data_IF_687731338242
#
_entry.id   IF_687731338242
#
_cell.length_a   1.000
_cell.length_b   1.000
_cell.length_c   1.000
_cell.angle_alpha   90.00
_cell.angle_beta   90.00
_cell.angle_gamma   90.00
#
_symmetry.space_group_name_H-M   'P 1'
#
loop_
_entity.id
_entity.type
_entity.pdbx_description
1 polymer ?
#
# COMPACT_ATOMS: atom_id res chain seq x y z
N UNK A 1 -13.76 -23.38 7.91
CA UNK A 1 -13.09 -23.81 6.43
C UNK A 1 -13.32 -22.59 5.61
N UNK A 2 -11.77 -22.04 5.18
CA UNK A 2 -10.97 -20.71 4.93
C UNK A 2 -11.47 -20.90 3.33
N UNK A 3 -12.33 -20.90 2.98
CA UNK A 3 -12.95 -21.28 0.48
C UNK A 3 -12.63 -20.00 0.67
N UNK A 4 -12.02 -21.00 -1.26
CA UNK A 4 -12.02 -19.73 -1.67
C UNK A 4 -12.35 -18.33 -2.22
N UNK A 5 -13.64 -18.54 -1.23
CA UNK A 5 -14.58 -17.51 -1.26
C UNK A 5 -14.96 -16.62 -0.50
N UNK A 6 -14.59 -16.59 0.88
CA UNK A 6 -14.21 -16.20 2.21
C UNK A 6 -13.02 -15.11 1.88
N UNK A 7 -11.80 -16.09 1.47
CA UNK A 7 -10.60 -14.65 0.75
C UNK A 7 -11.01 -13.24 0.51
N UNK A 8 -12.30 -13.48 -0.92
CA UNK A 8 -12.90 -12.05 -1.59
C UNK A 8 -13.88 -11.94 -1.30
N UNK A 9 -14.51 -11.84 -0.26
CA UNK A 9 -15.90 -11.36 0.69
C UNK A 9 -15.02 -10.70 1.31
N UNK A 10 -15.77 -9.21 0.79
CA UNK A 10 -15.63 -7.75 1.97
C UNK A 10 -15.71 -8.31 3.37
N UNK A 11 -16.48 -9.21 4.32
CA UNK A 11 -16.67 -9.14 5.20
C UNK A 11 -15.35 -9.90 5.73
N UNK A 12 -14.83 -11.01 5.05
CA UNK A 12 -13.80 -12.05 5.72
C UNK A 12 -12.30 -11.72 4.88
N UNK A 13 -12.26 -10.74 3.86
CA UNK A 13 -10.92 -10.75 3.40
C UNK A 13 -10.42 -10.25 4.06
N UNK A 14 -8.78 -10.77 4.06
CA UNK A 14 -7.36 -9.85 4.67
C UNK A 14 -6.60 -8.92 3.97
N UNK A 15 -7.32 -8.93 2.35
CA UNK A 15 -7.09 -7.92 1.33
C UNK A 15 -7.60 -6.80 1.55
N UNK A 16 -6.81 -5.46 2.03
CA UNK A 16 -7.31 -4.39 2.20
C UNK A 16 -6.43 -3.25 1.43
N UNK A 17 -6.47 -1.86 1.59
CA UNK A 17 -5.61 -0.81 0.91
C UNK A 17 -5.21 -0.13 1.84
N UNK A 18 -4.12 0.41 1.38
CA UNK A 18 -3.42 1.42 2.07
C UNK A 18 -3.59 2.90 1.14
N UNK A 19 -4.29 3.91 1.52
CA UNK A 19 -4.39 5.44 0.73
C UNK A 19 -3.92 6.48 1.64
N UNK A 20 -2.77 7.31 0.89
CA UNK A 20 -2.68 8.19 1.52
C UNK A 20 -2.99 9.63 1.51
N UNK A 21 -4.22 9.81 3.08
CA UNK A 21 -4.76 10.59 3.20
C UNK A 21 -4.23 11.92 3.76
N UNK A 22 -4.86 13.07 2.47
CA UNK A 22 -4.30 14.61 3.32
C UNK A 22 -5.39 15.12 3.99
N UNK A 23 -5.60 15.66 4.79
CA UNK A 23 -6.67 16.40 5.69
C UNK A 23 -7.19 15.25 6.17
N UNK A 24 -6.78 14.14 6.83
CA UNK A 24 -8.12 12.94 6.59
C UNK A 24 -9.33 13.84 8.51
N UNK A 25 -9.05 14.69 8.45
CA UNK A 25 -9.96 15.04 9.62
C UNK A 25 -11.23 16.09 8.92
N UNK A 26 -10.76 16.37 7.86
CA UNK A 26 -11.34 17.75 7.31
C UNK A 26 -12.08 17.33 6.08
N UNK A 27 -13.68 16.47 6.37
CA UNK A 27 -13.95 15.87 5.09
C UNK A 27 -14.40 16.90 3.72
N UNK A 28 -14.34 18.02 3.79
CA UNK A 28 -14.93 18.75 2.84
C UNK A 28 -13.08 18.73 2.05
N UNK A 29 -12.26 18.77 2.41
CA UNK A 29 -11.15 19.23 1.88
C UNK A 29 -10.16 17.57 2.17
N UNK A 30 -10.46 16.67 2.53
CA UNK A 30 -9.98 15.33 2.05
C UNK A 30 -9.41 14.94 0.44
N UNK A 31 -8.12 14.29 0.42
CA UNK A 31 -7.93 13.55 -0.96
C UNK A 31 -6.88 12.60 -0.47
N UNK A 32 -7.31 11.70 -0.89
CA UNK A 32 -6.98 10.16 -1.10
C UNK A 32 -6.08 9.93 -2.08
N UNK A 33 -4.69 9.52 -2.50
CA UNK A 33 -3.61 9.35 -2.79
C UNK A 33 -3.21 8.42 -2.83
N UNK A 34 -1.97 7.59 -3.61
CA UNK A 34 -1.20 6.22 -3.27
C UNK A 34 -1.73 5.38 -2.95
N UNK A 35 -3.02 4.60 -3.70
CA UNK A 35 -3.65 3.82 -3.44
C UNK A 35 -2.67 2.21 -3.77
N UNK A 36 -2.21 1.50 -2.37
CA UNK A 36 -1.70 0.02 -2.38
C UNK A 36 -2.62 -1.05 -2.03
N UNK A 37 -2.15 -1.52 -2.71
CA UNK A 37 -2.52 -2.87 -1.88
C UNK A 37 -1.79 -3.56 -0.65
N UNK A 38 -2.73 -4.27 0.28
CA UNK A 38 -1.98 -4.59 1.81
C UNK A 38 -2.90 -5.73 2.29
N UNK A 39 -1.99 -6.48 3.21
CA UNK A 39 -3.34 -7.33 3.87
C UNK A 39 -2.36 -7.73 5.41
N UNK A 40 -3.67 -8.00 5.80
CA UNK A 40 -3.54 -7.95 7.56
C UNK A 40 -2.80 -9.57 8.11
N UNK A 41 -1.92 -9.06 8.49
CA UNK A 41 -1.22 -10.61 9.06
C UNK A 41 -1.23 -10.53 10.87
N UNK A 42 -2.77 -10.31 11.51
CA UNK A 42 -2.77 -10.35 12.48
C UNK A 42 -2.29 -9.35 13.44
N UNK A 43 -3.20 -9.04 14.62
CA UNK A 43 -2.68 -7.91 16.12
C UNK A 43 -2.59 -6.55 15.49
N UNK A 44 -3.10 -6.51 14.04
CA UNK A 44 -3.10 -5.08 13.16
C UNK A 44 -2.10 -4.81 12.85
N UNK A 45 -1.02 -5.45 12.35
CA UNK A 45 0.15 -5.53 11.37
C UNK A 45 -0.33 -5.64 10.05
N UNK A 46 0.25 -5.01 9.34
CA UNK A 46 -0.15 -4.96 7.49
C UNK A 46 0.92 -5.24 6.77
N UNK A 47 0.83 -5.96 5.70
CA UNK A 47 2.11 -5.87 5.18
C UNK A 47 2.07 -5.28 3.29
N UNK A 48 2.91 -4.66 2.85
CA UNK A 48 2.37 -3.83 1.34
C UNK A 48 3.95 -3.79 0.94
N UNK A 49 3.97 -2.94 -0.07
CA UNK A 49 5.14 -2.67 -0.92
C UNK A 49 5.95 -1.05 -0.16
N UNK A 50 7.23 -1.61 -0.40
CA UNK A 50 7.92 -0.59 -0.11
C UNK A 50 8.78 0.56 -1.19
N UNK A 51 8.38 0.13 -2.39
CA UNK A 51 8.74 1.07 -3.66
C UNK A 51 8.09 2.21 -3.74
N UNK A 52 6.47 1.62 -3.14
CA UNK A 52 5.19 2.85 -3.15
C UNK A 52 5.56 3.90 -2.51
N UNK A 53 6.62 3.78 -1.18
CA UNK A 53 6.68 4.77 -0.30
C UNK A 53 7.96 5.91 -1.10
N UNK A 54 8.60 5.37 -1.92
CA UNK A 54 9.92 6.43 -2.29
C UNK A 54 8.72 6.99 -3.63
N UNK A 55 7.77 6.78 -4.31
CA UNK A 55 7.07 7.42 -5.11
C UNK A 55 6.83 9.24 -4.68
N UNK A 56 7.21 9.81 -5.42
CA UNK A 56 6.79 11.27 -5.33
C UNK A 56 5.69 11.87 -5.73
N UNK A 57 5.12 12.65 -4.89
CA UNK A 57 3.61 12.98 -5.31
C UNK A 57 4.17 14.12 -6.16
N UNK A 58 3.38 14.55 -6.74
CA UNK A 58 3.75 15.55 -7.82
C UNK A 58 3.61 17.21 -7.50
N UNK A 59 2.53 17.06 -6.47
CA UNK A 59 2.38 18.03 -5.35
C UNK A 59 1.65 17.84 -3.69
N UNK A 60 1.78 18.61 -2.95
CA UNK A 60 1.29 18.59 -1.86
C UNK A 60 -0.24 19.14 -1.82
N UNK A 61 -1.39 18.61 -1.11
CA UNK A 61 -2.74 19.19 -1.23
C UNK A 61 -2.76 20.50 -0.29
N UNK A 62 -2.08 20.22 0.86
CA UNK A 62 -2.13 21.03 2.31
C UNK A 62 -1.08 20.45 2.64
N UNK A 63 -0.23 21.59 3.20
CA UNK A 63 1.20 21.60 4.27
C UNK A 63 1.19 22.60 5.62
N UNK A 64 1.33 22.35 6.43
CA UNK A 64 1.58 23.20 7.78
C UNK A 64 2.37 24.68 7.31
N UNK A 65 2.17 25.50 7.71
CA UNK A 65 2.96 26.97 7.26
C UNK A 65 4.02 27.04 8.25
N UNK A 66 4.23 26.26 8.91
CA UNK A 66 5.46 26.25 9.55
C UNK A 66 6.80 25.37 8.68
N UNK A 67 5.73 24.31 8.23
CA UNK A 67 6.97 23.30 7.17
C UNK A 67 7.18 24.08 6.29
N UNK A 68 6.11 24.14 5.32
CA UNK A 68 6.17 25.42 4.41
C UNK A 68 7.35 26.59 4.36
N UNK A 69 6.97 27.66 5.76
CA UNK A 69 8.09 28.61 5.85
C UNK A 69 9.88 28.19 5.86
N UNK A 70 9.66 26.80 6.63
CA UNK A 70 10.93 26.31 7.28
C UNK A 70 11.62 25.79 5.76
N UNK A 71 10.84 24.72 4.82
CA UNK A 71 11.79 23.52 4.43
C UNK A 71 11.66 24.13 2.92
N UNK A 72 10.54 25.23 2.40
CA UNK A 72 10.29 25.43 1.45
C UNK A 72 10.43 27.25 0.65
N UNK A 73 10.02 28.15 1.55
CA UNK A 73 9.92 29.28 1.33
C UNK A 73 11.25 29.78 1.14
N UNK A 74 12.26 29.83 2.21
CA UNK A 74 13.41 30.79 2.08
C UNK A 74 14.24 29.88 0.80
N UNK A 75 13.84 28.69 -0.57
CA UNK A 75 14.36 28.50 -1.17
C UNK A 75 14.33 28.88 -2.58
N UNK A 76 12.70 29.51 -2.49
CA UNK A 76 12.17 30.15 -3.58
C UNK A 76 12.75 31.64 -3.80
N UNK A 77 12.46 31.89 -5.13
CA UNK A 77 12.39 33.44 -5.64
C UNK A 77 11.71 34.00 -5.50
N UNK A 78 11.71 35.48 -5.90
CA UNK A 78 10.35 35.93 -5.95
C UNK A 78 9.07 36.03 -6.99
N UNK A 79 9.43 35.34 -7.68
CA UNK A 79 8.33 35.00 -8.91
C UNK A 79 7.88 33.51 -8.38
N UNK A 80 8.47 32.80 -8.37
CA UNK A 80 8.06 31.24 -7.65
C UNK A 80 7.06 31.88 -6.40
N UNK A 81 7.75 32.42 -5.24
CA UNK A 81 6.76 32.42 -3.86
C UNK A 81 6.01 33.59 -4.61
N UNK A 82 5.50 34.62 -5.55
CA UNK A 82 4.05 34.98 -5.72
C UNK A 82 3.32 33.81 -6.85
N UNK A 83 4.04 32.81 -7.34
CA UNK A 83 3.26 31.61 -8.10
C UNK A 83 2.64 30.70 -7.47
N UNK A 84 3.47 30.35 -6.27
CA UNK A 84 2.67 29.94 -5.18
C UNK A 84 1.88 30.24 -4.23
N UNK A 85 2.06 31.99 -3.78
CA UNK A 85 0.95 32.73 -2.78
C UNK A 85 -0.50 32.80 -3.71
N UNK A 86 -0.31 32.69 -5.09
CA UNK A 86 -1.47 32.38 -6.33
C UNK A 86 -2.58 31.27 -6.29
N UNK A 87 -1.76 29.90 -5.99
CA UNK A 87 -2.68 28.55 -6.13
C UNK A 87 -2.29 28.06 -5.06
N UNK A 88 -2.00 28.58 -3.64
CA UNK A 88 -2.52 27.88 -2.46
C UNK A 88 -2.54 29.27 -1.50
N UNK A 89 -3.63 29.11 -0.96
CA UNK A 89 -4.01 29.94 0.62
C UNK A 89 -3.58 29.40 1.82
N UNK A 90 -3.52 30.46 2.62
CA UNK A 90 -3.30 29.89 3.96
C UNK A 90 -4.87 30.12 5.16
N UNK A 91 -5.15 29.31 5.59
CA UNK A 91 -6.29 29.15 6.25
C UNK A 91 -5.96 29.54 7.83
N UNK A 92 -6.26 30.96 8.68
CA UNK A 92 -5.61 31.40 9.48
C UNK A 92 -5.92 30.21 10.42
N UNK A 93 -7.44 29.52 10.81
CA UNK A 93 -7.78 29.10 11.75
C UNK A 93 -6.74 27.50 12.13
N UNK A 94 -6.32 26.79 10.69
CA UNK A 94 -5.41 25.67 11.10
C UNK A 94 -4.01 25.82 10.73
N UNK A 95 -3.79 27.00 10.05
CA UNK A 95 -2.70 27.93 10.42
C UNK A 95 -1.60 26.33 9.05
N UNK A 96 -2.74 26.10 8.10
CA UNK A 96 -2.02 25.35 6.99
C UNK A 96 -2.29 25.91 5.46
N UNK A 97 -1.02 25.93 4.79
CA UNK A 97 -1.86 26.14 3.64
C UNK A 97 -2.35 24.97 2.69
N UNK A 98 -3.31 25.48 2.14
CA UNK A 98 -4.26 24.34 0.99
C UNK A 98 -3.69 25.16 -0.67
N UNK A 99 -4.03 24.39 -1.36
CA UNK A 99 -4.03 24.05 -2.52
C UNK A 99 -5.22 24.39 -3.05
N UNK A 100 -5.69 25.25 -3.82
CA UNK A 100 -6.53 25.64 -4.57
C UNK A 100 -7.39 24.86 -5.80
N UNK A 101 -8.08 25.46 -6.58
CA UNK A 101 -8.52 24.55 -7.52
C UNK A 101 -7.45 25.16 -8.60
N UNK A 102 -7.21 24.08 -9.02
CA UNK A 102 -6.20 24.91 -10.32
C UNK A 102 -6.31 24.04 -11.68
N UNK A 103 -5.83 24.33 -12.54
CA UNK A 103 -5.64 23.51 -13.75
C UNK A 103 -4.33 22.47 -13.65
N UNK A 104 -4.12 21.90 -14.66
CA UNK A 104 -3.07 20.92 -14.88
C UNK A 104 -1.79 21.64 -15.55
N UNK A 105 -2.22 22.72 -16.36
CA UNK A 105 -0.54 23.45 -16.43
C UNK A 105 0.27 24.18 -14.99
N UNK A 106 -0.77 24.56 -14.35
CA UNK A 106 -0.33 25.24 -12.91
C UNK A 106 -0.05 24.21 -12.08
N UNK A 107 -0.61 23.01 -11.93
CA UNK A 107 -0.19 21.95 -10.81
C UNK A 107 1.17 21.32 -11.72
N UNK A 108 1.16 21.56 -12.97
CA UNK A 108 2.66 21.13 -14.05
C UNK A 108 4.00 22.02 -12.99
N UNK A 109 3.27 23.68 -13.34
CA UNK A 109 4.10 24.19 -13.00
C UNK A 109 4.46 24.45 -11.40
N UNK A 110 3.73 23.95 -10.29
CA UNK A 110 4.08 23.58 -8.87
C UNK A 110 4.75 22.66 -9.09
N UNK A 111 4.51 21.28 -9.28
CA UNK A 111 5.48 19.94 -9.26
C UNK A 111 7.09 20.25 -9.63
N UNK A 112 7.02 21.04 -10.91
CA UNK A 112 8.66 21.63 -11.40
C UNK A 112 9.41 22.59 -10.48
N UNK A 113 8.30 23.45 -9.77
CA UNK A 113 9.28 24.68 -8.91
C UNK A 113 9.56 23.18 -7.59
N UNK A 114 8.69 22.33 -6.87
CA UNK A 114 9.25 21.47 -5.75
C UNK A 114 10.49 20.50 -6.11
N UNK A 115 10.39 20.17 -7.63
CA UNK A 115 11.40 19.35 -8.14
C UNK A 115 13.02 20.56 -8.22
N UNK A 116 12.68 21.30 -8.75
CA UNK A 116 13.93 22.17 -8.80
C UNK A 116 14.48 22.67 -7.74
N UNK A 117 13.72 23.02 -6.50
CA UNK A 117 14.02 23.68 -5.58
C UNK A 117 14.18 22.35 -4.49
N UNK A 118 14.14 21.11 -4.81
CA UNK A 118 14.56 19.44 -4.01
C UNK A 118 13.60 19.95 -2.79
N UNK A 119 12.31 19.96 -2.82
CA UNK A 119 11.21 19.69 -1.98
C UNK A 119 11.24 17.94 -1.94
N UNK A 120 11.16 17.21 -0.72
CA UNK A 120 10.96 16.19 -0.77
C UNK A 120 9.73 15.85 -0.84
N UNK A 121 8.69 15.18 -1.70
CA UNK A 121 7.17 15.14 -1.95
C UNK A 121 6.94 13.78 -1.77
N UNK A 122 8.14 12.23 -1.71
CA UNK A 122 8.29 11.34 -1.46
C UNK A 122 7.13 10.71 0.25
N UNK A 123 6.31 9.90 -0.26
CA UNK A 123 5.33 9.26 0.55
C UNK A 123 5.75 9.47 2.26
N UNK A 124 7.11 8.48 2.06
CA UNK A 124 7.58 8.59 3.50
C UNK A 124 7.77 10.05 4.04
N UNK A 125 8.33 10.41 3.23
CA UNK A 125 9.22 12.12 3.96
C UNK A 125 7.30 12.84 4.35
N UNK A 126 6.64 12.86 3.48
CA UNK A 126 5.36 13.29 3.96
C UNK A 126 4.51 12.84 5.55
N UNK A 127 4.68 11.78 5.25
CA UNK A 127 4.35 10.71 6.84
C UNK A 127 5.38 11.59 7.75
N UNK A 128 6.47 11.43 8.17
CA UNK A 128 6.85 12.14 8.99
C UNK A 128 7.13 13.72 8.85
N UNK A 129 6.71 14.16 8.09
CA UNK A 129 6.38 16.00 8.01
C UNK A 129 4.82 15.53 8.55
N UNK A 130 4.30 15.08 8.74
CA UNK A 130 2.36 14.55 9.30
C UNK A 130 1.85 15.93 8.05
N UNK A 131 2.42 15.76 6.46
CA UNK A 131 1.32 16.59 5.55
C UNK A 131 0.30 15.55 5.09
N UNK A 132 0.49 14.11 5.12
CA UNK A 132 0.12 13.36 4.27
C UNK A 132 -0.46 11.96 5.27
N UNK A 133 -1.04 11.21 5.34
CA UNK A 133 -0.76 10.16 6.68
C UNK A 133 -1.06 8.78 5.79
N UNK A 134 -0.87 7.65 6.09
CA UNK A 134 -1.46 6.31 5.31
C UNK A 134 -2.79 5.87 6.51
N UNK A 135 -3.59 5.35 5.76
CA UNK A 135 -4.89 5.15 6.37
C UNK A 135 -5.13 3.51 5.81
N UNK A 136 -5.90 2.79 6.27
CA UNK A 136 -6.49 1.56 5.69
C UNK A 136 -7.82 2.35 5.40
N UNK A 137 -8.33 2.07 4.27
CA UNK A 137 -9.23 1.81 3.74
C UNK A 137 -10.59 0.69 3.78
N UNK A 138 -11.02 0.72 4.23
CA UNK A 138 -12.33 -0.74 4.31
C UNK A 138 -13.68 -0.15 4.14
N UNK A 139 -13.95 -0.69 2.99
CA UNK A 139 -15.67 -0.38 2.56
C UNK A 139 -16.09 -1.66 2.67
N UNK A 140 -17.52 -1.39 2.69
CA UNK A 140 -18.95 -2.94 2.73
C UNK A 140 -19.98 -2.06 1.61
N UNK A 141 -20.75 -2.78 1.42
CA UNK A 141 -22.06 -2.81 0.80
C UNK A 141 -22.92 -1.45 2.13
N UNK A 142 -22.70 -2.46 3.24
CA UNK A 142 -23.81 -2.07 4.31
C UNK A 142 -23.06 -1.10 5.20
N UNK A 143 -23.75 -0.11 6.02
CA UNK A 143 -23.01 0.90 6.96
C UNK A 143 -22.85 0.36 8.00
N UNK A 144 -22.05 -1.15 8.13
CA UNK A 144 -21.55 -1.90 9.32
C UNK A 144 -20.44 -1.79 9.37
N UNK A 145 -19.52 -2.20 10.22
CA UNK A 145 -18.02 -2.55 10.45
C UNK A 145 -18.56 -4.04 10.49
N UNK A 146 -17.69 -4.66 9.20
CA UNK A 146 -17.72 -6.42 9.51
C UNK A 146 -19.30 -7.06 9.89
N UNK A 147 -20.63 -6.35 9.71
CA UNK A 147 -21.97 -6.76 10.28
C UNK A 147 -21.93 -6.50 12.14
N UNK A 148 -21.03 -5.99 12.78
CA UNK A 148 -21.21 -4.96 14.02
C UNK A 148 -21.26 -4.07 13.83
N UNK A 149 -22.64 -3.79 14.71
CA UNK A 149 -23.79 -3.01 15.01
C UNK A 149 -23.21 -1.59 15.81
N UNK A 150 -22.15 -2.46 16.84
CA UNK A 150 -21.80 -2.45 18.41
C UNK A 150 -20.38 -1.57 18.23
N UNK A 151 -19.34 -1.87 16.91
CA UNK A 151 -18.15 -1.16 16.95
C UNK A 151 -18.39 -0.21 16.52
N UNK A 152 -19.09 0.16 15.66
CA UNK A 152 -19.54 2.08 14.99
C UNK A 152 -19.10 3.04 16.13
N UNK A 153 -19.55 2.45 17.65
CA UNK A 153 -19.38 3.70 18.07
C UNK A 153 -17.85 4.22 18.44
N UNK A 154 -17.19 3.35 18.23
CA UNK A 154 -15.93 3.88 17.93
C UNK A 154 -14.76 4.36 17.03
N UNK A 155 -15.94 4.94 16.28
CA UNK A 155 -15.31 5.36 14.84
C UNK A 155 -15.50 7.06 14.61
N UNK A 156 -14.95 8.46 14.79
CA UNK A 156 -15.55 9.52 14.55
C UNK A 156 -16.46 9.67 13.36
N UNK A 157 -16.90 10.91 13.25
CA UNK A 157 -18.05 10.84 12.24
C UNK A 157 -17.16 11.60 10.95
N UNK A 158 -15.86 11.86 11.00
CA UNK A 158 -14.64 11.95 9.41
C UNK A 158 -14.48 10.91 9.27
N UNK A 159 -14.45 9.64 9.94
CA UNK A 159 -13.68 8.17 10.29
C UNK A 159 -14.73 7.44 8.90
N UNK A 160 -16.12 7.76 9.09
CA UNK A 160 -17.54 6.80 8.06
C UNK A 160 -18.27 7.78 7.45
N UNK A 161 -17.89 7.35 6.52
CA UNK A 161 -18.90 7.97 5.64
C UNK A 161 -18.87 7.26 3.77
N UNK A 162 -19.85 7.91 3.35
CA UNK A 162 -20.77 7.31 1.97
C UNK A 162 -19.84 7.56 0.89
N UNK A 163 -19.89 6.63 0.01
CA UNK A 163 -19.07 6.82 -1.60
C UNK A 163 -19.89 6.60 -2.33
N UNK A 164 -20.93 7.67 -2.96
CA UNK A 164 -21.74 7.23 -4.11
C UNK A 164 -21.57 6.88 -5.39
N UNK A 165 -19.93 7.27 -5.98
CA UNK A 165 -19.87 6.95 -6.98
C UNK A 165 -19.86 5.17 -7.09
N UNK A 166 -19.19 4.19 -6.14
CA UNK A 166 -18.93 3.17 -5.26
C UNK A 166 -19.91 2.14 -5.22
N UNK A 167 -20.90 3.30 -4.53
CA UNK A 167 -21.79 3.10 -3.87
C UNK A 167 -21.60 1.76 -2.36
N UNK A 168 -20.50 2.44 -1.68
CA UNK A 168 -20.08 1.62 -0.63
C UNK A 168 -20.32 2.58 0.49
N UNK A 169 -19.80 2.08 2.03
CA UNK A 169 -19.44 3.36 3.34
C UNK A 169 -18.27 2.28 3.36
N UNK A 170 -17.60 3.51 3.60
CA UNK A 170 -16.17 3.26 3.95
C UNK A 170 -15.85 3.98 5.68
N UNK A 171 -14.98 2.94 6.53
CA UNK A 171 -14.21 3.32 6.98
C UNK A 171 -12.64 3.81 6.95
N UNK A 172 -12.63 4.51 8.05
CA UNK A 172 -10.86 5.10 7.64
C UNK A 172 -10.17 4.68 9.20
N UNK A 173 -9.23 3.58 9.03
CA UNK A 173 -8.44 3.66 10.26
C UNK A 173 -7.27 3.93 9.86
N UNK A 174 -6.17 4.74 10.78
CA UNK A 174 -5.03 5.02 10.64
C UNK A 174 -3.94 4.63 11.16
N UNK A 175 -2.96 4.16 10.18
CA UNK A 175 -1.85 3.00 10.54
C UNK A 175 -0.82 4.34 9.89
N UNK A 176 0.51 3.43 10.96
CA UNK A 176 1.73 4.22 10.79
C UNK A 176 2.67 3.05 10.16
N UNK A 177 3.91 3.81 9.32
CA UNK A 177 4.68 2.73 9.25
C UNK A 177 5.57 2.19 10.48
N UNK A 178 5.74 0.97 10.17
CA UNK A 178 6.71 0.63 11.18
C UNK A 178 8.36 0.50 10.80
N UNK A 179 8.38 -0.12 9.93
CA UNK A 179 9.62 -0.28 9.22
C UNK A 179 9.70 -0.66 7.36
N UNK A 180 10.42 -0.40 6.74
CA UNK A 180 10.32 -0.40 5.15
C UNK A 180 11.46 -1.31 4.92
N UNK A 181 11.45 -2.70 4.48
CA UNK A 181 12.62 -3.49 4.58
C UNK A 181 12.78 -3.25 2.86
N UNK A 182 13.21 -2.30 2.33
CA UNK A 182 13.86 -1.50 1.09
C UNK A 182 14.74 -2.33 0.52
N UNK A 183 15.55 -2.92 0.69
CA UNK A 183 16.10 -4.21 0.09
C UNK A 183 15.18 -5.58 -0.83
N UNK A 184 14.33 -6.22 0.26
CA UNK A 184 13.32 -7.10 0.02
C UNK A 184 12.19 -6.45 -0.17
N UNK A 185 11.78 -5.38 -0.79
CA UNK A 185 10.73 -4.84 -1.28
C UNK A 185 9.33 -4.67 -0.28
N UNK A 186 9.43 -5.02 0.79
CA UNK A 186 8.52 -4.93 1.35
C UNK A 186 8.35 -3.95 2.96
N UNK A 187 6.93 -3.65 3.05
CA UNK A 187 6.60 -2.23 4.12
C UNK A 187 5.65 -2.85 4.71
N UNK A 188 6.10 -2.45 6.44
CA UNK A 188 5.41 -2.88 7.56
C UNK A 188 4.63 -1.44 8.17
N UNK A 189 3.34 -2.27 8.33
CA UNK A 189 3.11 -1.13 8.64
C UNK A 189 1.74 -1.55 10.41
N UNK A 190 1.39 -0.67 11.08
CA UNK A 190 0.54 -0.65 12.03
C UNK A 190 -0.47 -0.08 12.28
N UNK A 191 -1.66 -0.36 12.45
CA UNK A 191 -2.95 0.21 13.27
C UNK A 191 -2.88 1.35 14.65
N UNK A 192 -2.92 2.46 13.82
CA UNK A 192 -2.71 3.37 15.15
C UNK A 192 -4.13 4.51 15.91
N UNK A 193 -3.94 4.66 17.14
CA UNK A 193 -4.88 5.37 17.64
C UNK A 193 -6.78 4.89 17.58
N UNK A 194 -6.57 3.56 17.50
CA UNK A 194 -7.45 2.74 17.29
C UNK A 194 -8.02 1.45 18.54
N UNK A 195 -8.93 1.55 19.01
CA UNK A 195 -9.15 0.11 19.78
C UNK A 195 -9.13 -0.84 19.29
N UNK A 196 -8.74 -1.89 20.22
CA UNK A 196 -8.40 -3.23 20.29
C UNK A 196 -9.57 -3.96 19.67
N UNK A 197 -10.42 -4.00 20.16
CA UNK A 197 -12.34 -4.11 19.64
C UNK A 197 -11.95 -3.94 18.52
N UNK A 198 -11.96 -2.61 17.79
CA UNK A 198 -11.84 -2.76 16.38
C UNK A 198 -11.22 -3.72 15.38
N UNK A 199 -9.31 -3.63 16.30
CA UNK A 199 -8.48 -4.74 15.44
C UNK A 199 -9.06 -5.60 15.45
N UNK A 200 -9.56 -6.66 16.44
CA UNK A 200 -9.72 -7.73 16.58
C UNK A 200 -11.11 -8.13 15.41
N UNK A 201 -11.44 -7.25 15.02
CA UNK A 201 -12.43 -7.67 14.07
C UNK A 201 -12.00 -7.61 12.46
N UNK A 202 -10.43 -7.21 12.11
CA UNK A 202 -10.30 -7.11 10.63
C UNK A 202 -9.88 -8.91 10.25
N UNK A 203 -10.14 -8.91 9.31
CA UNK A 203 -9.93 -10.34 9.16
C UNK A 203 -8.22 -10.36 8.79
N UNK A 204 -7.54 -11.04 9.56
CA UNK A 204 -6.15 -11.43 8.38
C UNK A 204 -5.68 -12.73 7.86
N UNK A 205 -4.60 -13.09 7.73
CA UNK A 205 -3.89 -14.28 7.13
C UNK A 205 -2.79 -14.76 7.75
N UNK A 206 -2.82 -15.94 8.35
CA UNK A 206 -1.35 -16.45 9.03
C UNK A 206 -0.06 -16.46 7.74
N UNK A 207 0.56 -16.20 8.34
CA UNK A 207 2.31 -16.06 7.91
C UNK A 207 2.76 -17.36 7.18
N UNK A 208 3.04 -18.31 6.34
CA UNK A 208 4.25 -18.85 6.10
C UNK A 208 5.48 -18.14 6.21
N UNK A 209 6.84 -18.34 6.65
CA UNK A 209 7.72 -17.67 6.49
C UNK A 209 8.64 -18.56 5.92
N UNK A 210 8.24 -19.32 5.45
CA UNK A 210 9.08 -20.19 5.06
C UNK A 210 9.46 -20.46 3.45
N UNK A 211 10.83 -20.54 3.06
CA UNK A 211 11.10 -20.46 1.61
C UNK A 211 10.43 -22.01 0.52
N UNK A 212 10.00 -21.72 -0.30
CA UNK A 212 9.27 -22.21 -1.24
C UNK A 212 10.64 -22.65 -2.80
N UNK A 213 10.85 -23.93 -2.02
CA UNK A 213 12.45 -23.79 -3.09
C UNK A 213 11.89 -25.20 -3.96
N UNK A 214 11.11 -25.88 -3.88
CA UNK A 214 10.07 -26.52 -5.10
C UNK A 214 8.66 -26.33 -5.03
N UNK A 215 8.17 -27.24 -6.09
CA UNK A 215 6.87 -26.79 -6.96
C UNK A 215 6.01 -27.11 -5.91
N UNK A 216 5.18 -26.31 -4.50
CA UNK A 216 4.72 -26.30 -3.48
C UNK A 216 2.91 -26.95 -3.83
N UNK A 217 2.85 -27.42 -5.25
CA UNK A 217 1.73 -27.31 -5.55
C UNK A 217 0.76 -25.61 -5.96
N UNK A 218 -0.17 -25.61 -5.76
CA UNK A 218 -0.72 -24.14 -6.26
C UNK A 218 -0.30 -23.12 -5.50
N UNK A 219 0.42 -22.21 -6.34
CA UNK A 219 0.20 -20.83 -5.56
C UNK A 219 -0.87 -19.76 -6.14
N UNK A 220 -0.92 -19.02 -5.07
CA UNK A 220 -2.02 -18.38 -5.19
C UNK A 220 -2.26 -16.85 -5.10
N UNK A 221 -2.94 -15.90 -5.63
CA UNK A 221 -2.50 -14.30 -5.58
C UNK A 221 -4.55 -13.92 -5.32
N UNK A 222 -4.18 -13.14 -4.14
CA UNK A 222 -5.42 -12.92 -3.30
C UNK A 222 -5.08 -11.07 -3.94
N UNK A 223 -5.81 -10.35 -4.81
CA UNK A 223 -5.68 -9.35 -5.68
C UNK A 223 -6.77 -8.50 -5.99
N UNK A 224 -6.81 -7.34 -6.15
CA UNK A 224 -7.68 -6.60 -6.16
C UNK A 224 -8.22 -6.62 -8.00
N UNK A 225 -9.40 -6.64 -7.64
CA UNK A 225 -9.92 -7.25 -9.53
C UNK A 225 -9.42 -6.09 -10.54
N UNK A 226 -9.69 -6.56 -11.87
CA UNK A 226 -9.13 -6.27 -12.85
C UNK A 226 -9.65 -4.31 -13.24
N UNK A 227 -11.25 -4.52 -12.65
CA UNK A 227 -11.82 -3.49 -13.30
C UNK A 227 -12.44 -2.58 -11.77
N UNK A 228 -11.67 -2.53 -10.81
CA UNK A 228 -12.13 -2.09 -9.59
C UNK A 228 -11.40 -2.49 -8.26
N UNK A 229 -11.22 -0.81 -7.62
CA UNK A 229 -10.35 -0.78 -6.30
C UNK A 229 -11.20 -1.20 -5.19
N UNK A 230 -11.67 -1.53 -5.43
CA UNK A 230 -12.92 -2.25 -4.25
C UNK A 230 -13.05 -3.96 -4.36
N UNK A 231 -13.51 -4.38 -5.72
CA UNK A 231 -13.48 -5.73 -6.04
C UNK A 231 -12.64 -6.09 -5.46
N UNK A 232 -12.14 -7.63 -5.33
CA UNK A 232 -10.95 -8.74 -5.14
C UNK A 232 -11.21 -9.91 -5.71
N UNK A 233 -9.97 -10.24 -6.16
CA UNK A 233 -10.08 -11.84 -7.01
C UNK A 233 -8.97 -12.43 -6.51
N UNK A 234 -9.20 -13.90 -6.44
CA UNK A 234 -8.33 -14.92 -5.94
C UNK A 234 -8.01 -15.71 -7.38
N UNK A 235 -7.11 -15.54 -7.94
CA UNK A 235 -6.23 -16.57 -8.92
C UNK A 235 -5.40 -17.33 -8.73
N UNK A 236 -5.22 -18.76 -9.30
CA UNK A 236 -3.96 -19.20 -9.28
C UNK A 236 -3.27 -18.75 -9.94
N UNK A 237 -1.57 -18.84 -9.15
CA UNK A 237 -0.37 -18.50 -10.07
C UNK A 237 0.57 -19.87 -10.35
N UNK A 238 1.72 -20.05 -10.28
CA UNK A 238 3.06 -20.66 -10.43
C UNK A 238 4.03 -20.43 -10.19
N UNK A 239 4.76 -20.45 -9.22
CA UNK A 239 6.26 -20.60 -9.31
C UNK A 239 6.81 -21.03 -9.99
N UNK A 240 7.48 -20.32 -10.66
CA UNK A 240 8.30 -20.92 -12.06
C UNK A 240 10.19 -21.14 -11.60
N UNK A 241 10.18 -20.65 -10.35
CA UNK A 241 11.43 -20.15 -9.58
C UNK A 241 12.29 -19.35 -9.05
N UNK A 242 13.53 -19.21 -8.61
CA UNK A 242 13.73 -18.11 -7.93
C UNK A 242 14.50 -17.08 -8.77
N UNK A 243 14.73 -15.84 -8.25
CA UNK A 243 15.76 -15.31 -9.02
C UNK A 243 16.34 -14.52 -8.01
N UNK A 244 18.17 -14.07 -8.28
CA UNK A 244 18.82 -13.23 -7.32
C UNK A 244 18.84 -12.26 -8.09
N UNK A 245 17.84 -11.38 -7.69
CA UNK A 245 17.46 -9.99 -7.86
C UNK A 245 18.57 -9.02 -7.84
N UNK A 246 19.32 -7.85 -8.65
CA UNK A 246 19.48 -6.55 -7.73
C UNK A 246 19.02 -5.64 -9.21
N UNK A 247 18.34 -4.71 -8.60
CA UNK A 247 17.82 -3.57 -9.38
C UNK A 247 17.74 -2.34 -8.75
N UNK A 248 18.24 -1.25 -9.38
CA UNK A 248 18.95 0.02 -8.78
C UNK A 248 17.93 0.76 -9.74
N UNK A 249 16.81 1.60 -8.64
CA UNK A 249 15.98 2.43 -8.66
C UNK A 249 16.46 3.97 -8.55
N UNK A 250 16.78 5.00 -9.22
CA UNK A 250 17.23 5.94 -8.90
C UNK A 250 15.90 6.82 -8.07
N UNK A 251 16.32 7.46 -7.12
CA UNK A 251 15.45 8.48 -6.20
C UNK A 251 16.21 9.43 -5.76
N UNK A 252 15.94 10.76 -6.29
CA UNK A 252 16.31 11.95 -6.08
C UNK A 252 16.78 12.46 -5.10
N UNK A 253 16.16 12.27 -3.85
CA UNK A 253 16.78 12.11 -2.32
C UNK A 253 17.48 11.23 -1.51
N UNK A 254 16.82 10.06 -1.85
CA UNK A 254 17.60 8.90 -0.90
C UNK A 254 18.54 7.92 -1.45
N UNK A 255 19.10 8.37 -2.99
CA UNK A 255 20.03 8.15 -3.03
C UNK A 255 19.15 6.41 -4.13
N UNK A 256 19.90 6.14 -4.76
CA UNK A 256 19.29 4.90 -5.28
C UNK A 256 18.74 3.48 -4.54
N UNK A 257 17.77 3.44 -4.82
CA UNK A 257 16.61 2.68 -4.17
C UNK A 257 17.09 0.97 -4.78
N UNK A 258 17.62 0.36 -4.17
CA UNK A 258 17.95 -1.28 -4.54
C UNK A 258 17.24 -2.28 -3.74
N UNK A 259 16.74 -2.94 -4.89
CA UNK A 259 16.16 -3.79 -4.76
C UNK A 259 17.34 -5.17 -4.79
N UNK A 260 17.72 -5.96 -3.66
CA UNK A 260 18.58 -6.88 -3.76
C UNK A 260 18.00 -8.22 -3.25
N UNK A 261 18.69 -9.50 -3.14
CA UNK A 261 18.23 -10.75 -3.24
C UNK A 261 17.08 -11.62 -3.31
N UNK A 262 17.09 -12.96 -3.05
CA UNK A 262 16.04 -13.90 -3.30
C UNK A 262 14.71 -13.44 -4.25
N UNK A 263 14.64 -13.91 -5.15
CA UNK A 263 12.59 -13.17 -5.78
C UNK A 263 12.25 -14.39 -6.16
N UNK A 264 10.83 -14.66 -6.12
CA UNK A 264 10.01 -15.60 -6.64
C UNK A 264 9.85 -15.23 -8.21
N UNK A 265 10.24 -16.00 -8.97
CA UNK A 265 9.07 -16.25 -10.57
C UNK A 265 8.05 -16.70 -10.18
N UNK A 266 7.57 -15.78 -10.91
CA UNK A 266 5.76 -16.08 -10.31
C UNK A 266 4.93 -16.24 -12.03
N UNK A 267 4.32 -17.41 -12.12
CA UNK A 267 3.51 -17.17 -13.89
C UNK A 267 1.97 -17.16 -13.20
N UNK A 268 1.34 -16.05 -14.01
CA UNK A 268 0.10 -16.25 -13.55
C UNK A 268 -0.54 -14.67 -14.29
N UNK A 269 -2.37 -14.68 -13.91
CA UNK A 269 -2.73 -13.26 -13.76
C UNK A 269 -2.41 -12.82 -13.05
N UNK A 270 -1.53 -11.21 -13.05
CA UNK A 270 -1.29 -9.80 -12.34
C UNK A 270 -1.59 -8.89 -12.99
N UNK A 271 -2.48 -7.98 -12.03
CA UNK A 271 -3.05 -6.63 -11.84
C UNK A 271 -1.77 -5.54 -12.29
N UNK A 272 -1.46 -4.86 -13.19
CA UNK A 272 -0.84 -3.89 -12.60
C UNK A 272 -1.80 -3.10 -11.51
N UNK A 273 -0.78 -2.20 -10.31
CA UNK A 273 -1.36 -1.69 -9.49
C UNK A 273 -1.95 -2.89 -8.60
N UNK A 274 -1.25 -3.81 -8.56
CA UNK A 274 -1.77 -4.56 -7.21
C UNK A 274 -0.43 -4.82 -6.64
N UNK A 275 0.78 -3.90 -6.91
CA UNK A 275 1.28 -4.32 -5.71
C UNK A 275 1.26 -4.48 -4.52
N UNK A 276 1.73 -5.18 -3.12
CA UNK A 276 1.43 -5.01 -1.87
C UNK A 276 0.16 -6.56 -2.01
N UNK A 277 -0.14 -6.95 -2.72
CA UNK A 277 -0.89 -8.35 -3.15
C UNK A 277 -0.42 -9.68 -2.06
N UNK A 278 -0.91 -9.99 -1.21
CA UNK A 278 -0.43 -11.72 -0.75
C UNK A 278 -0.43 -12.43 -1.98
N UNK A 279 0.80 -13.49 -2.10
CA UNK A 279 0.81 -14.65 -2.40
C UNK A 279 0.27 -15.72 -1.15
N UNK A 280 -0.56 -16.64 -1.71
CA UNK A 280 -0.89 -17.46 -0.28
C UNK A 280 -0.67 -18.98 -1.11
N UNK A 281 -0.01 -20.09 -0.03
CA UNK A 281 -0.41 -21.40 -0.15
C UNK A 281 -1.14 -21.95 0.33
N UNK A 282 -1.72 -22.97 0.15
CA UNK A 282 -2.64 -24.07 0.84
C UNK A 282 -2.07 -24.69 2.17
N UNK A 283 -2.31 -24.58 3.22
CA UNK A 283 -1.68 -25.35 4.22
C UNK A 283 -2.94 -26.93 4.60
N UNK A 284 -2.37 -27.84 4.14
CA UNK A 284 -3.28 -28.93 4.56
C UNK A 284 -3.70 -29.27 5.29
N UNK A 285 -2.52 -28.92 6.52
CA UNK A 285 -2.31 -29.70 8.09
C UNK A 285 -3.61 -28.11 9.14
N UNK A 286 -3.28 -27.03 8.47
CA UNK A 286 -4.30 -26.73 9.07
C UNK A 286 -5.71 -25.92 8.38
N UNK A 287 -5.73 -26.82 6.64
CA UNK A 287 -7.00 -26.47 5.99
C UNK A 287 -6.97 -25.13 5.71
N UNK A 288 -5.80 -24.14 6.05
CA UNK A 288 -6.28 -22.63 5.86
C UNK A 288 -5.17 -22.43 4.64
N UNK A 289 -5.74 -21.27 3.92
CA UNK A 289 -4.22 -20.24 3.48
C UNK A 289 -3.78 -19.70 3.99
N UNK A 290 -2.29 -19.46 3.79
CA UNK A 290 -1.45 -18.71 4.91
C UNK A 290 -0.39 -17.98 3.77
N UNK A 291 -0.22 -16.77 3.92
CA UNK A 291 0.42 -15.85 2.73
C UNK A 291 2.32 -16.29 3.33
N UNK A 292 2.82 -16.29 2.11
CA UNK A 292 4.32 -16.44 2.09
C UNK A 292 5.27 -15.78 1.06
N UNK A 293 4.57 -14.94 0.19
CA UNK A 293 4.91 -13.86 -0.44
C UNK A 293 4.24 -12.94 -0.93
N UNK A 294 4.65 -11.65 -1.29
CA UNK A 294 4.32 -10.30 -1.67
C UNK A 294 4.66 -9.78 -3.03
N UNK A 295 3.32 -9.54 -4.04
CA UNK A 295 3.80 -9.20 -5.19
C UNK A 295 4.61 -7.82 -5.35
N UNK A 296 5.84 -7.61 -5.53
CA UNK A 296 6.66 -6.73 -5.58
C UNK A 296 6.79 -5.96 -7.19
N UNK A 297 7.27 -6.52 -7.99
CA UNK A 297 7.69 -6.25 -9.06
C UNK A 297 7.24 -6.59 -10.29
N UNK A 298 6.95 -6.22 -11.52
CA UNK A 298 6.74 -7.08 -12.55
C UNK A 298 7.77 -7.40 -13.11
N UNK A 299 7.77 -8.65 -13.69
CA UNK A 299 9.50 -9.27 -14.10
C UNK A 299 9.33 -9.27 -16.12
N UNK A 300 10.57 -8.15 -16.27
CA UNK A 300 10.77 -7.97 -17.25
C UNK A 300 10.76 -9.31 -18.34
N UNK A 301 10.30 -10.21 -18.06
CA UNK A 301 10.12 -11.89 -19.29
C UNK A 301 8.68 -11.28 -19.87
N UNK A 302 9.48 -10.74 -21.26
CA UNK A 302 8.01 -10.07 -21.96
C UNK A 302 7.33 -11.04 -23.19
N UNK A 303 6.47 -11.05 -23.22
CA UNK A 303 5.66 -11.53 -24.69
C UNK A 303 6.02 -10.48 -25.85
N UNK A 304 7.34 -11.25 -26.92
CA UNK A 304 7.06 -10.19 -28.07
C UNK A 304 5.86 -10.64 -29.04
N UNK A 305 4.59 -9.90 -29.02
CA UNK A 305 3.70 -9.95 -29.65
C UNK A 305 3.59 -9.56 -30.93
N UNK A 306 4.27 -10.09 -31.86
CA UNK A 306 4.02 -9.43 -33.38
C UNK A 306 5.06 -8.42 -33.50
N UNK A 307 6.26 -8.59 -33.02
CA UNK A 307 7.28 -7.56 -32.81
C UNK A 307 6.62 -6.08 -32.71
N UNK A 308 5.39 -5.44 -32.17
CA UNK A 308 5.15 -4.50 -31.47
C UNK A 308 5.36 -4.20 -30.11
N UNK A 309 6.91 -3.74 -30.00
CA UNK A 309 6.97 -3.02 -29.08
C UNK A 309 6.33 -1.82 -27.92
N UNK A 310 5.67 -1.93 -28.73
CA UNK A 310 4.81 0.07 -28.32
C UNK A 310 3.30 -0.41 -27.85
N UNK A 311 2.89 -0.17 -26.76
CA UNK A 311 2.02 -0.23 -26.85
C UNK A 311 0.85 -0.78 -25.76
N UNK A 312 1.00 -2.33 -25.77
CA UNK A 312 0.88 -3.48 -24.91
C UNK A 312 1.47 -4.16 -24.72
N UNK A 313 2.04 -3.73 -23.54
CA UNK A 313 3.16 -4.48 -22.14
C UNK A 313 2.09 -5.57 -22.06
N UNK A 314 2.20 -7.00 -21.73
CA UNK A 314 1.84 -7.94 -20.99
C UNK A 314 2.99 -8.65 -20.22
N UNK A 315 3.03 -8.55 -19.01
CA UNK A 315 3.86 -9.38 -18.35
C UNK A 315 2.88 -10.64 -17.61
N UNK A 316 3.74 -11.63 -18.27
CA UNK A 316 3.22 -12.76 -18.05
C UNK A 316 3.71 -13.56 -16.14
N UNK A 317 4.72 -12.63 -16.49
CA UNK A 317 5.83 -13.08 -15.16
C UNK A 317 5.26 -12.21 -14.22
N UNK A 318 5.80 -12.35 -12.90
CA UNK A 318 5.64 -10.78 -11.87
C UNK A 318 7.44 -11.71 -11.06
N UNK A 319 8.30 -10.88 -10.63
CA UNK A 319 8.60 -10.81 -9.12
C UNK A 319 8.23 -10.62 -7.55
N UNK A 320 7.81 -11.76 -6.55
CA UNK A 320 7.25 -11.87 -5.49
C UNK A 320 8.48 -11.79 -4.46
N UNK A 321 8.13 -11.18 -3.34
CA UNK A 321 9.58 -11.52 -2.33
C UNK A 321 8.58 -11.97 -1.62
N UNK A 322 9.44 -12.90 -0.94
CA UNK A 322 9.57 -14.35 0.18
C UNK A 322 9.36 -13.47 1.41
N UNK A 323 8.35 -13.92 2.18
CA UNK A 323 8.41 -13.18 3.64
C UNK A 323 9.26 -13.73 4.34
N UNK A 324 10.08 -14.70 4.10
CA UNK A 324 11.20 -15.06 4.78
C UNK A 324 12.51 -14.27 4.96
N UNK A 325 12.38 -13.04 3.95
CA UNK A 325 13.07 -12.35 3.92
C UNK A 325 13.37 -10.83 5.07
N UNK A 326 12.04 -11.00 5.67
CA UNK A 326 11.61 -10.35 7.03
C UNK A 326 11.42 -11.21 8.18
N UNK A 327 11.66 -12.51 7.83
CA UNK A 327 11.12 -13.79 9.07
C UNK A 327 11.46 -13.08 10.58
N UNK A 328 12.85 -13.20 10.84
CA UNK A 328 13.18 -12.49 12.64
C UNK A 328 12.45 -11.59 12.74
N UNK A 329 12.02 -10.35 12.09
CA UNK A 329 11.16 -9.28 12.26
C UNK A 329 9.40 -9.43 12.65
N UNK A 330 8.86 -10.73 11.96
CA UNK A 330 7.72 -11.45 11.39
C UNK A 330 7.67 -12.51 12.64
N UNK A 331 8.65 -12.94 13.21
CA UNK A 331 8.84 -13.42 14.55
C UNK A 331 8.86 -12.92 15.74
N UNK A 332 9.88 -11.39 16.03
CA UNK A 332 9.47 -10.75 17.00
C UNK A 332 8.01 -10.30 17.34
N UNK A 333 7.37 -10.11 15.95
CA UNK A 333 5.49 -9.41 16.75
C UNK A 333 5.06 -10.47 16.71
N UNK A 334 5.34 -11.76 16.65
CA UNK A 334 4.56 -12.97 17.24
C UNK A 334 3.32 -13.55 15.48
N UNK A 335 3.76 -12.82 14.84
CA UNK A 335 2.84 -13.01 13.58
C UNK A 335 3.02 -14.45 12.82
N UNK A 336 4.09 -14.86 12.95
CA UNK A 336 4.73 -16.16 12.09
C UNK A 336 4.63 -17.29 13.27
N UNK A 337 3.66 -18.41 13.32
CA UNK A 337 3.50 -19.95 14.50
C UNK A 337 4.08 -20.91 13.48
N UNK A 338 5.33 -20.75 14.46
CA UNK A 338 6.46 -21.75 14.33
C UNK A 338 6.02 -22.89 14.66
N UNK A 339 4.75 -23.53 15.01
CA UNK A 339 4.19 -24.84 15.92
C UNK A 339 3.85 -25.79 14.72
N UNK A 340 4.63 -25.98 13.51
CA UNK A 340 3.84 -26.91 12.55
C UNK A 340 5.24 -27.80 12.05
N UNK A 341 6.32 -27.16 11.99
CA UNK A 341 7.03 -27.66 10.89
C UNK A 341 8.65 -28.17 11.27
N UNK A 342 8.94 -28.76 12.72
CA UNK A 342 9.73 -28.73 13.20
C UNK A 342 9.40 -30.27 13.21
N UNK A 343 10.18 -31.27 12.14
CA UNK A 343 10.17 -32.68 11.90
C UNK A 343 9.59 -33.34 10.98
N UNK A 344 9.57 -33.35 9.74
CA UNK A 344 9.87 -34.21 8.73
C UNK A 344 11.36 -34.54 8.19
N UNK A 345 11.99 -34.84 8.78
CA UNK A 345 13.06 -35.55 7.93
C UNK A 345 12.89 -37.19 7.87
#
# INVERSE_FOLDING_TARGET
>A
MTSKLHLIDEQTSPLQRIMWVYNADEPQRRVFENNICAFHIGHGYFLSVAHNLRIQAGYFKSISEEIYQKELLYKLDGSQKSFLDQHYFTDEYSRKMYLNKVDNAALQGIGNILKQKRFDTRWVTMAEKTICRPHLVIQFKDNTFYKEEDIYQYFKPHQVFTEGEIKKNTFLIEVELVEAFYSADIALYKIVNTPQEVIDRIPSVDVNCDLIEDDPGSLHCLQSAPSSSVGRMFNTAKLEGMVDHLNMMPDDFGGNYIHEGYRYLVNGYFRFGSSGAPYLVYDPIRCKYVANAIQSEACGIQFDIRHEREGNFQYDHAMASPLYLIKDQLKALKVCDMSGFENVF
#
